data_IF_780321391392
#
_entry.id   IF_780321391392
#
_cell.length_a   1.000
_cell.length_b   1.000
_cell.length_c   1.000
_cell.angle_alpha   90.00
_cell.angle_beta   90.00
_cell.angle_gamma   90.00
#
_symmetry.space_group_name_H-M   'P 1'
#
loop_
_entity.id
_entity.type
_entity.pdbx_description
1 polymer ?
#
# COMPACT_ATOMS: atom_id res chain seq x y z
N UNK A 1 -12.00 -11.49 2.81
CA UNK A 1 -11.73 -10.83 1.45
C UNK A 1 -10.76 -10.00 1.27
N UNK A 2 -9.76 -10.49 0.50
CA UNK A 2 -8.25 -9.62 0.47
C UNK A 2 -8.61 -8.75 0.30
N UNK A 3 -7.59 -7.94 0.70
CA UNK A 3 -7.71 -6.76 0.80
C UNK A 3 -7.75 -5.79 -0.36
N UNK A 4 -7.13 -6.20 -1.27
CA UNK A 4 -7.23 -5.66 -2.47
C UNK A 4 -8.59 -5.12 -3.22
N UNK A 5 -8.93 -6.43 -2.76
CA UNK A 5 -10.47 -6.68 -3.39
C UNK A 5 -11.83 -6.22 -2.36
N UNK A 6 -11.67 -5.75 -1.23
CA UNK A 6 -11.94 -5.27 0.16
C UNK A 6 -11.87 -3.59 -0.54
N UNK A 7 -10.53 -2.96 -0.86
CA UNK A 7 -10.57 -2.05 -1.46
C UNK A 7 -11.28 -1.48 -3.14
N UNK A 8 -10.94 -2.25 -3.90
CA UNK A 8 -11.88 -1.90 -5.04
C UNK A 8 -13.31 -1.69 -5.09
N UNK A 9 -14.22 -2.72 -4.03
CA UNK A 9 -15.07 -2.83 -3.90
C UNK A 9 -15.73 -1.10 -3.40
N UNK A 10 -15.47 -1.10 -2.31
CA UNK A 10 -15.36 0.13 -1.47
C UNK A 10 -15.55 1.45 -1.99
N UNK A 11 -14.02 1.67 -2.93
CA UNK A 11 -14.09 2.62 -3.87
C UNK A 11 -14.83 2.57 -4.97
N UNK A 12 -15.29 1.76 -5.39
CA UNK A 12 -16.28 1.95 -6.61
C UNK A 12 -17.96 2.20 -5.93
N UNK A 13 -17.88 1.71 -4.99
CA UNK A 13 -19.21 2.11 -3.77
C UNK A 13 -19.39 3.51 -3.69
N UNK A 14 -18.09 3.69 -3.05
CA UNK A 14 -18.05 5.41 -2.12
C UNK A 14 -16.98 5.80 -2.73
N UNK A 15 -16.54 6.60 -3.68
CA UNK A 15 -15.86 6.96 -3.93
C UNK A 15 -14.83 8.34 -3.57
N UNK A 16 -15.67 8.67 -2.57
CA UNK A 16 -15.59 10.12 -2.41
C UNK A 16 -15.22 9.95 -0.92
N UNK A 17 -15.37 8.81 -0.41
CA UNK A 17 -15.05 8.19 0.91
C UNK A 17 -13.57 8.01 1.42
N UNK A 18 -12.89 8.70 2.38
CA UNK A 18 -11.42 7.94 2.78
C UNK A 18 -11.29 6.93 2.67
N UNK A 19 -9.88 6.44 2.29
CA UNK A 19 -9.98 5.03 2.57
C UNK A 19 -8.18 4.41 3.16
N UNK A 20 -8.22 3.98 5.09
CA UNK A 20 -7.31 3.49 4.98
C UNK A 20 -6.92 1.96 4.60
N UNK A 21 -6.09 1.07 4.30
CA UNK A 21 -5.71 0.28 3.99
C UNK A 21 -4.91 -0.63 4.75
N UNK A 22 -5.48 -1.60 5.07
CA UNK A 22 -5.08 -2.38 6.21
C UNK A 22 -4.58 -4.01 5.77
N UNK A 23 -4.20 -5.02 6.55
CA UNK A 23 -4.10 -6.02 6.52
C UNK A 23 -3.58 -6.51 5.07
N UNK A 24 -2.44 -7.67 5.55
CA UNK A 24 -1.62 -7.83 4.40
C UNK A 24 -0.93 -7.15 3.91
N UNK A 25 -0.67 -5.24 4.18
CA UNK A 25 0.61 -4.73 3.57
C UNK A 25 1.51 -5.10 4.56
N UNK A 26 2.77 -5.61 3.49
CA UNK A 26 3.85 -5.98 4.15
C UNK A 26 5.24 -5.04 3.99
N UNK A 27 4.73 -3.95 2.90
CA UNK A 27 6.31 -3.41 1.96
C UNK A 27 5.84 -2.60 1.43
N UNK A 28 6.45 -1.76 1.05
CA UNK A 28 6.62 -0.37 0.29
C UNK A 28 5.94 -0.70 -1.51
N UNK A 29 6.10 -1.84 -1.96
CA UNK A 29 5.24 -2.40 -3.13
C UNK A 29 4.25 -2.83 -3.02
N UNK A 30 3.45 -3.27 -1.87
CA UNK A 30 2.29 -3.43 -1.17
C UNK A 30 1.31 -1.91 -1.14
N UNK A 31 1.95 -1.20 -0.39
CA UNK A 31 1.55 0.25 -0.24
C UNK A 31 1.45 1.09 -1.48
N UNK A 32 2.20 0.86 -2.36
CA UNK A 32 1.80 1.19 -3.70
C UNK A 32 1.03 0.57 -4.39
N UNK A 33 0.75 -0.52 -4.32
CA UNK A 33 -0.54 -1.19 -4.48
C UNK A 33 -1.95 -0.81 -4.12
N UNK A 34 -1.67 -0.62 -2.94
CA UNK A 34 -3.42 -0.33 -2.37
C UNK A 34 -3.33 1.33 -2.32
N UNK A 35 -2.43 2.48 -2.43
CA UNK A 35 -2.62 3.96 -3.44
C UNK A 35 -3.18 3.92 -4.33
N UNK A 36 -2.59 3.05 -5.28
CA UNK A 36 -2.70 2.97 -6.75
C UNK A 36 -4.64 2.28 -6.85
N UNK A 37 -4.65 1.61 -5.43
CA UNK A 37 -6.31 0.82 -6.24
C UNK A 37 -7.30 1.95 -5.21
N UNK A 38 -6.96 2.74 -4.55
CA UNK A 38 -7.96 3.86 -4.13
C UNK A 38 -7.40 4.20 -2.48
N UNK A 39 -6.99 3.45 -1.91
CA UNK A 39 -6.15 4.05 -0.87
C UNK A 39 -5.68 5.21 -0.45
N UNK A 40 -6.25 6.13 1.09
CA UNK A 40 -5.45 7.44 0.78
C UNK A 40 -4.29 7.39 2.33
N UNK A 41 -4.71 6.16 2.66
CA UNK A 41 -3.44 6.09 4.07
C UNK A 41 -3.31 4.48 3.68
N UNK A 42 -2.42 4.10 4.46
CA UNK A 42 -1.44 2.17 4.43
C UNK A 42 -1.55 2.48 5.75
N UNK A 43 -2.22 1.26 6.09
CA UNK A 43 -2.05 0.88 8.18
C UNK A 43 -1.05 -0.47 8.29
N UNK A 44 0.42 -0.75 9.05
CA UNK A 44 0.65 -1.68 8.94
C UNK A 44 0.31 -1.79 10.49
N UNK A 45 0.57 -3.59 11.35
CA UNK A 45 0.31 -3.85 12.06
C UNK A 45 0.78 -5.03 12.50
N UNK A 46 0.75 -6.50 12.02
CA UNK A 46 1.57 -7.74 12.10
C UNK A 46 3.36 -7.50 11.62
N UNK A 47 3.24 -6.57 10.59
CA UNK A 47 4.49 -6.66 9.97
C UNK A 47 6.06 -5.93 10.83
N UNK A 48 4.89 -4.52 11.75
CA UNK A 48 5.64 -3.59 12.57
C UNK A 48 5.72 -4.57 13.90
N UNK A 49 5.24 -4.64 14.29
CA UNK A 49 4.94 -5.73 15.46
C UNK A 49 6.12 -6.42 16.09
N UNK A 50 6.54 -7.17 15.00
CA UNK A 50 7.81 -8.18 15.45
C UNK A 50 9.06 -7.25 15.17
N UNK A 51 9.47 -5.89 14.61
CA UNK A 51 10.31 -5.28 14.47
C UNK A 51 10.16 -4.04 15.57
N UNK A 52 9.07 -3.48 15.88
CA UNK A 52 8.86 -2.83 17.59
C UNK A 52 9.40 -4.35 18.56
N UNK A 53 9.08 -4.81 18.45
CA UNK A 53 9.17 -6.45 19.69
C UNK A 53 10.80 -6.30 19.88
N UNK A 54 11.32 -6.27 18.84
CA UNK A 54 13.21 -6.29 18.85
C UNK A 54 13.60 -4.88 19.23
N UNK A 55 13.38 -3.73 18.92
CA UNK A 55 13.71 -2.83 19.25
C UNK A 55 13.07 -1.66 18.53
N UNK A 56 13.11 -0.28 19.35
CA UNK A 56 12.61 0.72 18.12
C UNK A 56 13.58 1.13 16.69
N UNK A 57 14.57 0.91 16.77
CA UNK A 57 15.50 0.67 16.49
C UNK A 57 14.97 0.62 14.80
N UNK A 58 14.99 -1.15 15.29
CA UNK A 58 14.54 -2.10 14.20
C UNK A 58 12.99 -1.72 13.58
N UNK A 59 11.86 -0.88 14.05
CA UNK A 59 10.52 -0.38 13.82
C UNK A 59 11.02 0.73 13.14
N UNK A 60 11.80 1.42 13.29
CA UNK A 60 11.90 2.68 11.94
C UNK A 60 13.35 2.19 10.83
N UNK A 61 13.98 1.39 11.20
CA UNK A 61 14.51 0.66 9.95
C UNK A 61 13.44 0.02 9.05
N UNK A 62 12.76 -0.28 9.51
CA UNK A 62 11.60 -1.24 8.62
C UNK A 62 10.84 -0.15 8.10
N UNK A 63 10.28 0.77 8.26
CA UNK A 63 9.39 2.44 7.64
C UNK A 63 10.08 3.00 7.07
N UNK A 64 11.86 2.97 7.25
CA UNK A 64 12.63 3.71 6.07
C UNK A 64 12.93 2.71 4.90
N UNK A 65 12.82 1.82 5.37
CA UNK A 65 13.06 0.12 4.08
C UNK A 65 11.61 0.56 3.17
N UNK A 66 10.06 0.52 3.60
CA UNK A 66 8.88 1.10 3.09
C UNK A 66 8.44 2.36 2.69
N UNK A 67 9.11 3.00 3.23
CA UNK A 67 9.39 4.64 2.28
C UNK A 67 10.43 4.74 1.06
N UNK A 68 12.08 3.27 1.27
CA UNK A 68 12.13 4.16 0.06
C UNK A 68 11.53 2.62 -1.43
N UNK A 69 10.96 1.44 -0.44
CA UNK A 69 10.13 0.81 -1.87
C UNK A 69 9.14 1.44 -2.43
N UNK A 70 8.50 2.52 -1.43
CA UNK A 70 7.51 3.22 -1.95
C UNK A 70 8.03 4.47 -3.05
N UNK A 71 8.84 4.62 -2.67
CA UNK A 71 9.62 5.89 -3.93
C UNK A 71 10.23 4.88 -5.10
N UNK A 72 10.85 4.04 -4.78
CA UNK A 72 10.56 2.99 -6.18
C UNK A 72 9.76 3.16 -6.96
N UNK A 73 8.74 2.61 -6.18
CA UNK A 73 7.24 2.12 -7.12
C UNK A 73 6.74 3.42 -7.78
N UNK A 74 7.16 4.89 -7.03
CA UNK A 74 6.55 6.00 -7.50
C UNK A 74 7.55 6.25 -9.30
N UNK A 75 8.49 6.29 -9.06
CA UNK A 75 10.07 5.99 -9.99
C UNK A 75 9.34 5.19 -11.19
N UNK A 76 9.16 3.97 -10.67
CA UNK A 76 8.80 2.81 -11.78
C UNK A 76 7.75 3.27 -12.91
N UNK A 77 6.74 3.80 -11.76
CA UNK A 77 5.21 4.35 -12.75
C UNK A 77 5.39 5.30 -13.57
N UNK A 78 6.37 6.22 -13.33
CA UNK A 78 6.11 7.71 -13.38
C UNK A 78 5.97 8.65 -12.72
N UNK A 79 4.95 8.54 -11.50
CA UNK A 79 4.66 8.80 -10.71
C UNK A 79 5.36 9.56 -9.38
N UNK A 80 5.12 11.28 -9.98
CA UNK A 80 5.81 11.75 -8.93
C UNK A 80 5.52 12.51 -7.50
N UNK A 81 4.00 11.83 -7.02
CA UNK A 81 3.82 11.83 -6.00
C UNK A 81 2.64 10.33 -5.70
N UNK A 82 2.11 10.64 -4.20
CA UNK A 82 1.63 9.47 -3.89
C UNK A 82 -0.23 9.84 -4.81
N UNK A 83 -0.31 11.19 -4.50
CA UNK A 83 -1.75 11.55 -5.54
C UNK A 83 -1.50 10.88 -6.86
N UNK A 84 -0.27 11.03 -7.68
CA UNK A 84 -0.21 10.70 -9.47
C UNK A 84 -0.14 9.43 -8.82
N UNK A 85 0.44 8.64 -8.39
CA UNK A 85 0.76 6.96 -8.12
C UNK A 85 -1.06 6.44 -7.75
N UNK A 86 -2.14 7.18 -7.12
CA UNK A 86 -3.29 6.78 -7.30
C UNK A 86 -4.02 6.57 -8.80
N UNK A 87 -3.60 7.00 -9.75
CA UNK A 87 -3.71 6.77 -11.50
C UNK A 87 -3.18 6.33 -11.83
N UNK A 88 -2.03 5.18 -11.02
CA UNK A 88 -1.58 4.37 -12.09
C UNK A 88 -1.97 3.04 -12.54
N UNK A 89 -1.57 2.89 -13.51
CA UNK A 89 -2.52 1.84 -14.18
C UNK A 89 -1.83 0.12 -13.46
N UNK A 90 -2.86 -0.64 -13.01
CA UNK A 90 -2.71 -1.94 -12.77
C UNK A 90 -3.24 -2.98 -13.35
N UNK A 91 -2.52 -4.02 -13.90
CA UNK A 91 -2.64 -5.32 -14.39
C UNK A 91 -3.21 -6.20 -13.37
N UNK A 92 -3.72 -7.30 -13.72
CA UNK A 92 -4.42 -8.25 -13.12
C UNK A 92 -3.51 -9.05 -13.41
N UNK A 93 -3.19 -10.02 -12.36
CA UNK A 93 -2.52 -11.23 -12.37
C UNK A 93 -3.43 -12.48 -12.14
N UNK A 94 -3.34 -13.45 -13.14
CA UNK A 94 -4.38 -14.83 -13.22
C UNK A 94 -6.02 -14.66 -12.81
N UNK A 95 -6.00 -13.24 -13.87
CA UNK A 95 -7.67 -12.84 -13.62
C UNK A 95 -7.93 -12.22 -12.62
N UNK A 96 -7.10 -11.26 -11.44
CA UNK A 96 -7.43 -10.94 -10.48
C UNK A 96 -5.92 -9.95 -9.69
N UNK A 97 -6.08 -8.81 -9.19
CA UNK A 97 -5.03 -8.52 -8.45
C UNK A 97 -5.24 -9.07 -6.93
N UNK A 98 -3.61 -8.76 -6.39
CA UNK A 98 -3.38 -9.37 -5.44
C UNK A 98 -2.13 -8.94 -4.25
N UNK A 99 -2.44 -8.31 -3.01
CA UNK A 99 -1.53 -7.62 -2.41
C UNK A 99 -0.97 -9.05 -1.45
#
# INVERSE_FOLDING_TARGET
IPTADALRRVHLVLPDIPLIASGGIANGIDAAKAIALGADLVGQAAAVLAHANASGDAAIAHFRTLIAQLRVACFCTGSANLQALRHATLLPVNGGASL
#
